data_IF_165118904930
#
_entry.id   IF_165118904930
#
_cell.length_a   1.000
_cell.length_b   1.000
_cell.length_c   1.000
_cell.angle_alpha   90.00
_cell.angle_beta   90.00
_cell.angle_gamma   90.00
#
_symmetry.space_group_name_H-M   'P 1'
#
loop_
_entity.id
_entity.type
_entity.pdbx_description
1 polymer ?
#
# COMPACT_ATOMS: atom_id res chain seq x y z
N UNK A 1 10.46 -13.83 1.41
CA UNK A 1 9.50 -13.52 2.52
C UNK A 1 8.85 -15.23 2.91
N UNK A 2 9.13 -15.79 4.00
CA UNK A 2 9.13 -16.94 4.26
C UNK A 2 7.14 -16.52 4.83
N UNK A 3 6.03 -17.12 4.05
CA UNK A 3 5.37 -17.01 4.80
C UNK A 3 4.75 -17.65 6.14
N UNK A 4 5.03 -17.58 7.23
CA UNK A 4 4.27 -18.20 8.50
C UNK A 4 3.46 -19.14 8.61
N UNK A 5 3.39 -20.11 8.24
CA UNK A 5 2.07 -21.03 7.89
C UNK A 5 1.74 -21.46 9.11
N UNK A 6 0.65 -20.64 9.81
CA UNK A 6 -0.47 -20.73 11.22
C UNK A 6 -1.08 -22.06 10.93
N UNK A 7 -0.54 -23.08 12.17
CA UNK A 7 -1.69 -24.11 11.84
C UNK A 7 -2.30 -25.19 12.86
N UNK A 8 -3.16 -25.14 13.47
CA UNK A 8 -3.85 -25.86 14.18
C UNK A 8 -4.56 -27.33 14.41
N UNK A 9 -4.19 -28.22 15.23
CA UNK A 9 -4.58 -29.78 14.59
C UNK A 9 -4.15 -30.15 13.49
N UNK A 10 -2.97 -30.01 12.79
CA UNK A 10 -2.62 -30.13 11.74
C UNK A 10 -2.98 -29.49 10.54
N UNK A 11 -4.26 -29.21 10.71
CA UNK A 11 -4.50 -28.20 9.58
C UNK A 11 -4.00 -26.34 9.23
N UNK A 12 -3.92 -26.33 8.15
CA UNK A 12 -3.17 -24.59 7.89
C UNK A 12 -4.43 -23.37 8.09
N UNK A 13 -4.34 -22.89 9.29
CA UNK A 13 -5.33 -22.09 9.46
C UNK A 13 -5.06 -20.44 8.76
N UNK A 14 -6.05 -19.36 8.13
CA UNK A 14 -5.82 -18.24 8.22
C UNK A 14 -6.91 -17.42 9.66
N UNK A 15 -5.85 -16.42 10.11
CA UNK A 15 -6.26 -15.41 10.71
C UNK A 15 -6.73 -14.15 9.75
N UNK A 16 -7.35 -13.76 9.99
CA UNK A 16 -8.12 -12.49 9.25
C UNK A 16 -8.71 -11.88 9.97
N UNK A 17 -8.43 -10.50 10.24
CA UNK A 17 -9.06 -9.61 10.83
C UNK A 17 -10.49 -9.31 10.35
N UNK A 18 -11.50 -8.95 11.30
CA UNK A 18 -13.00 -8.15 10.44
C UNK A 18 -12.78 -6.81 9.89
N UNK A 19 -12.39 -6.60 8.72
CA UNK A 19 -12.35 -5.78 8.20
C UNK A 19 -13.72 -4.73 8.26
N UNK A 20 -13.95 -3.45 8.20
CA UNK A 20 -15.27 -3.11 7.63
C UNK A 20 -14.84 -3.14 5.87
N UNK A 21 -16.44 -3.00 5.22
CA UNK A 21 -16.19 -2.83 3.37
C UNK A 21 -15.43 -1.69 3.00
N UNK A 22 -15.25 -0.68 3.49
CA UNK A 22 -15.14 0.75 3.48
C UNK A 22 -13.13 0.44 3.86
N UNK A 23 -12.81 -0.01 4.48
CA UNK A 23 -11.16 -0.34 5.04
C UNK A 23 -10.73 -1.21 4.50
N UNK A 24 -11.33 -2.35 3.23
CA UNK A 24 -10.91 -3.38 2.78
C UNK A 24 -11.14 -3.08 1.44
N UNK A 25 -11.98 -1.75 1.11
CA UNK A 25 -11.87 -1.33 -0.71
C UNK A 25 -10.64 -0.37 -0.30
N UNK A 26 -10.61 0.33 0.76
CA UNK A 26 -9.00 1.55 0.71
C UNK A 26 -7.84 0.66 0.45
N UNK A 27 -7.62 -0.43 1.13
CA UNK A 27 -7.06 -1.42 1.42
C UNK A 27 -6.54 -2.10 -0.24
N UNK A 28 -7.29 -2.44 -0.90
CA UNK A 28 -8.01 -2.71 -2.72
C UNK A 28 -6.84 -1.76 -3.61
N UNK A 29 -7.22 -0.16 -3.01
CA UNK A 29 -6.60 0.60 -3.95
C UNK A 29 -5.34 1.14 -3.48
N UNK A 30 -5.00 0.65 -2.43
CA UNK A 30 -3.41 1.14 -1.65
C UNK A 30 -2.45 -0.20 -3.06
N UNK A 31 -2.97 -1.54 -3.44
CA UNK A 31 -2.53 -2.63 -3.60
C UNK A 31 -1.55 -2.63 -5.05
N UNK A 32 -2.09 -1.67 -6.12
CA UNK A 32 -1.27 -1.22 -7.29
C UNK A 32 -0.22 -0.20 -6.68
N UNK A 33 -0.34 0.61 -5.99
CA UNK A 33 0.83 2.07 -5.35
C UNK A 33 1.74 1.05 -4.59
N UNK A 34 1.03 -0.36 -3.40
CA UNK A 34 2.48 -0.78 -2.93
C UNK A 34 3.00 -1.92 -3.70
N UNK A 35 2.84 -2.25 -4.79
CA UNK A 35 3.73 -2.95 -5.93
C UNK A 35 4.45 -1.68 -6.21
N UNK A 36 4.08 -0.85 -7.01
CA UNK A 36 5.03 0.20 -7.25
C UNK A 36 5.70 0.70 -6.23
N UNK A 37 5.51 0.89 -5.09
CA UNK A 37 6.55 0.89 -4.01
C UNK A 37 7.45 0.02 -3.75
N UNK A 38 7.13 -1.09 -3.40
CA UNK A 38 8.06 -2.64 -3.82
C UNK A 38 8.94 -2.41 -4.73
N UNK A 39 8.45 -2.34 -5.80
CA UNK A 39 9.77 -2.13 -7.40
C UNK A 39 10.33 -1.67 -6.89
N UNK A 40 10.61 -0.40 -6.34
CA UNK A 40 11.51 0.79 -6.04
C UNK A 40 12.36 0.78 -4.75
N UNK A 41 11.61 -0.59 -4.31
CA UNK A 41 13.06 -0.55 -2.61
C UNK A 41 12.34 0.37 -1.94
N UNK A 42 11.64 1.35 -1.83
CA UNK A 42 10.58 2.51 -0.83
C UNK A 42 10.47 1.88 0.62
N UNK A 43 10.83 -0.01 1.08
CA UNK A 43 10.12 -0.43 1.79
C UNK A 43 8.49 -0.15 2.63
N UNK A 44 7.55 0.09 1.64
CA UNK A 44 6.40 -0.01 2.04
C UNK A 44 5.82 -0.75 3.03
N UNK A 45 5.08 -0.32 4.00
CA UNK A 45 3.84 -0.53 5.10
C UNK A 45 2.85 -0.25 5.14
N UNK A 46 1.76 -1.20 5.21
CA UNK A 46 0.16 -0.70 5.23
C UNK A 46 -0.03 -0.88 6.83
N UNK A 47 -0.50 0.10 6.90
CA UNK A 47 -0.57 0.26 8.51
C UNK A 47 -2.36 -0.18 8.43
N UNK A 48 -2.38 -0.57 10.04
CA UNK A 48 -3.94 -0.35 10.65
C UNK A 48 -4.66 1.06 10.31
N UNK A 49 -5.64 1.22 10.73
CA UNK A 49 -6.65 0.15 9.41
C UNK A 49 -6.48 0.08 8.03
N UNK A 50 -6.18 1.38 7.47
CA UNK A 50 -6.07 1.88 6.14
C UNK A 50 -5.13 2.75 5.76
N UNK A 51 -3.84 2.38 5.96
CA UNK A 51 -2.93 3.65 6.09
C UNK A 51 -1.53 3.20 5.24
N UNK A 52 -1.02 3.69 4.61
CA UNK A 52 0.12 3.43 3.68
C UNK A 52 1.25 4.11 3.94
N UNK A 53 2.60 3.55 4.23
CA UNK A 53 3.69 4.32 4.93
C UNK A 53 4.64 3.63 3.89
N UNK A 54 6.00 4.37 3.48
CA UNK A 54 6.83 4.23 2.92
C UNK A 54 8.08 5.01 3.05
N UNK A 55 9.29 4.68 3.13
CA UNK A 55 10.01 5.83 3.27
C UNK A 55 11.15 6.37 1.78
N UNK A 56 10.97 7.76 1.82
CA UNK A 56 11.22 8.52 1.04
C UNK A 56 12.16 9.68 1.43
N UNK A 57 13.39 9.95 0.55
CA UNK A 57 13.85 10.88 1.15
C UNK A 57 14.80 10.62 2.63
N UNK A 58 14.92 9.71 2.98
CA UNK A 58 15.33 9.26 4.28
C UNK A 58 14.51 9.04 5.31
N UNK A 59 13.24 9.77 5.37
CA UNK A 59 12.13 9.83 6.29
C UNK A 59 11.28 9.07 5.71
N UNK A 60 10.33 8.50 7.03
CA UNK A 60 9.20 7.67 7.11
C UNK A 60 8.15 8.47 6.75
N UNK A 61 7.66 8.05 5.50
CA UNK A 61 6.22 9.20 5.62
C UNK A 61 4.74 8.61 5.43
N UNK A 62 3.90 9.06 6.02
CA UNK A 62 2.51 7.91 6.06
C UNK A 62 1.74 8.59 5.95
N UNK A 63 0.57 8.16 4.55
CA UNK A 63 -0.41 8.73 4.26
C UNK A 63 -1.93 7.91 4.60
N UNK A 64 -2.85 8.45 5.21
CA UNK A 64 -4.22 7.82 5.40
C UNK A 64 -5.03 7.83 4.55
N UNK A 65 -4.56 8.79 3.46
CA UNK A 65 -5.66 9.09 2.10
C UNK A 65 -5.17 8.89 0.87
N UNK A 66 -5.83 8.52 0.13
CA UNK A 66 -4.89 8.94 -1.44
C UNK A 66 -4.49 10.09 -1.83
N UNK A 67 -5.58 10.86 -1.78
CA UNK A 67 -5.43 12.60 -1.91
C UNK A 67 -4.20 12.82 -1.35
N UNK A 68 -4.21 12.61 -0.22
CA UNK A 68 -2.69 13.40 0.66
C UNK A 68 -2.03 13.16 -0.73
N UNK A 69 -1.92 11.58 -0.66
CA UNK A 69 -0.35 10.89 -1.12
C UNK A 69 -0.22 11.40 -2.81
N UNK A 70 -1.43 11.77 -3.26
CA UNK A 70 -1.77 12.81 -4.79
C UNK A 70 -0.62 13.68 -4.61
N UNK A 71 -1.36 14.54 -3.40
CA UNK A 71 -0.44 16.15 -3.44
C UNK A 71 0.90 16.05 -2.85
N UNK A 72 1.40 15.07 -1.70
CA UNK A 72 2.95 14.50 -2.03
C UNK A 72 3.42 14.19 -3.12
N UNK A 73 3.01 14.10 -4.10
CA UNK A 73 3.59 13.09 -4.88
C UNK A 73 3.36 13.83 -6.02
N UNK A 74 2.64 14.98 -6.19
CA UNK A 74 2.61 15.93 -7.19
C UNK A 74 4.13 17.23 -6.63
N UNK A 75 4.00 17.50 -5.66
CA UNK A 75 5.36 18.14 -4.91
C UNK A 75 6.43 17.77 -4.91
N UNK A 76 7.07 16.53 -5.63
CA UNK A 76 8.07 15.69 -5.42
C UNK A 76 8.10 14.83 -6.70
N UNK A 77 8.51 15.58 -7.32
CA UNK A 77 8.91 15.35 -9.25
C UNK A 77 9.99 13.37 -9.33
N UNK A 78 10.21 13.53 -8.49
CA UNK A 78 11.15 12.33 -7.89
C UNK A 78 10.33 11.01 -8.25
N UNK A 79 8.98 11.40 -7.23
CA UNK A 79 8.27 10.35 -6.65
C UNK A 79 7.27 10.12 -7.65
N UNK A 80 7.01 11.64 -8.47
CA UNK A 80 5.61 11.62 -9.37
C UNK A 80 6.03 10.83 -10.94
N UNK A 81 7.60 10.30 -11.26
CA UNK A 81 7.93 9.51 -12.31
C UNK A 81 7.21 7.82 -11.71
N UNK A 82 8.27 7.91 -10.67
CA UNK A 82 8.16 6.57 -10.13
C UNK A 82 6.65 6.03 -9.60
N UNK A 83 5.57 6.56 -9.24
CA UNK A 83 3.88 6.35 -9.18
C UNK A 83 3.28 6.95 -10.16
N UNK A 84 3.86 7.43 -11.76
CA UNK A 84 2.68 7.68 -12.89
C UNK A 84 2.22 6.34 -13.14
N UNK A 85 3.09 5.66 -13.34
CA UNK A 85 2.40 4.11 -13.97
C UNK A 85 1.45 3.52 -12.76
N UNK A 86 1.10 3.38 -11.48
CA UNK A 86 0.39 3.11 -10.78
C UNK A 86 -0.94 3.84 -10.80
N UNK A 87 -0.63 5.30 -10.40
CA UNK A 87 -1.74 6.40 -10.95
C UNK A 87 -2.36 6.62 -12.70
N UNK A 88 -1.72 6.06 -13.14
CA UNK A 88 -2.43 6.15 -14.80
C UNK A 88 -3.23 4.64 -14.72
N UNK A 89 -2.75 3.66 -14.24
CA UNK A 89 -3.51 2.24 -14.01
C UNK A 89 -4.92 2.50 -13.52
N UNK A 90 -5.01 3.67 -12.53
CA UNK A 90 -6.11 3.59 -11.31
C UNK A 90 -7.07 4.31 -12.36
N UNK A 91 -6.99 5.15 -13.28
CA UNK A 91 -7.71 6.25 -14.13
C UNK A 91 -8.01 5.58 -15.34
N UNK A 92 -7.36 4.55 -15.26
CA UNK A 92 -8.28 3.10 -16.35
C UNK A 92 -9.16 2.01 -16.12
N UNK A 93 -9.06 1.93 -14.90
CA UNK A 93 -10.27 1.08 -14.11
C UNK A 93 -11.31 1.57 -13.63
N UNK A 94 -11.27 3.02 -14.16
CA UNK A 94 -12.61 3.69 -14.03
C UNK A 94 -13.57 3.83 -14.63
#
# INVERSE_FOLDING_TARGET
EKKKRITYKGAPIRLSADFSTETLQARREWSDLFKALKDKNLQPRILYPARISFRSEGEIKSFPDKQKLREFVTKSPPLQEILKKALILEKRKK
#
